data_IF_707384863241
#
_entry.id   IF_707384863241
#
_cell.length_a   1.000
_cell.length_b   1.000
_cell.length_c   1.000
_cell.angle_alpha   90.00
_cell.angle_beta   90.00
_cell.angle_gamma   90.00
#
_symmetry.space_group_name_H-M   'P 1'
#
loop_
_entity.id
_entity.type
_entity.pdbx_description
1 polymer ?
#
# COMPACT_ATOMS: atom_id res chain seq x y z
N UNK A 1 1.12 -1.83 0.39
CA UNK A 1 -0.08 -0.89 -0.19
C UNK A 1 -1.30 -1.57 0.97
N UNK A 2 -1.22 -2.62 1.05
CA UNK A 2 -1.61 -3.23 2.52
C UNK A 2 -1.64 -2.62 3.47
N UNK A 3 -0.20 -2.31 4.19
CA UNK A 3 0.01 -1.86 5.08
C UNK A 3 -0.68 -0.43 5.37
N UNK A 4 -0.92 0.57 3.89
CA UNK A 4 -1.20 1.82 4.11
C UNK A 4 -2.57 1.87 3.90
N UNK A 5 -3.15 0.82 3.55
CA UNK A 5 -4.76 0.83 3.81
C UNK A 5 -4.71 0.70 5.27
N UNK A 6 -4.38 -0.39 6.01
CA UNK A 6 -4.55 -0.75 7.16
C UNK A 6 -3.97 0.40 8.52
N UNK A 7 -2.87 1.30 8.06
CA UNK A 7 -2.43 2.88 8.79
C UNK A 7 -3.75 4.15 8.66
N UNK A 8 -4.84 3.80 6.91
CA UNK A 8 -5.24 5.15 6.55
C UNK A 8 -6.50 4.59 7.62
N UNK A 9 -6.99 3.17 7.78
CA UNK A 9 -8.40 2.12 8.29
C UNK A 9 -8.18 3.08 10.02
N UNK A 10 -6.97 2.95 10.67
CA UNK A 10 -6.47 2.82 11.63
C UNK A 10 -6.71 4.46 12.22
N UNK A 11 -6.30 5.27 10.99
CA UNK A 11 -6.73 6.80 12.03
C UNK A 11 -8.05 7.32 11.46
N UNK A 12 -8.46 6.66 11.06
CA UNK A 12 -9.91 6.98 10.98
C UNK A 12 -10.89 6.47 12.52
N UNK A 13 -10.30 5.81 12.70
CA UNK A 13 -11.34 4.91 13.83
C UNK A 13 -11.00 6.23 15.37
N UNK A 14 -9.84 6.88 15.52
CA UNK A 14 -10.41 8.33 16.29
C UNK A 14 -10.78 9.19 15.63
N UNK A 15 -12.25 10.08 15.79
CA UNK A 15 -12.31 11.27 15.82
C UNK A 15 -11.94 12.44 16.07
N UNK A 16 -11.01 12.41 16.93
CA UNK A 16 -9.87 13.62 18.17
C UNK A 16 -10.44 14.20 18.85
N UNK A 17 -10.22 14.52 20.22
CA UNK A 17 -10.15 14.17 21.37
C UNK A 17 -10.81 16.11 21.60
N UNK A 18 -11.10 16.90 20.46
CA UNK A 18 -11.29 18.00 20.42
C UNK A 18 -12.88 18.63 19.82
N UNK A 19 -13.66 17.71 19.09
CA UNK A 19 -15.13 17.60 18.95
C UNK A 19 -16.01 17.46 19.84
N UNK A 20 -15.58 17.69 21.13
CA UNK A 20 -16.74 18.27 22.06
C UNK A 20 -16.64 19.31 22.82
N UNK A 21 -17.29 20.15 22.73
CA UNK A 21 -17.06 21.43 23.73
C UNK A 21 -16.31 21.58 24.98
N UNK A 22 -15.23 22.29 24.37
CA UNK A 22 -14.46 22.32 26.85
C UNK A 22 -16.15 22.47 27.63
N UNK A 23 -16.22 21.63 28.69
CA UNK A 23 -16.86 22.24 29.66
C UNK A 23 -15.76 22.42 30.45
N UNK A 24 -16.33 23.58 31.34
CA UNK A 24 -15.62 24.00 32.39
C UNK A 24 -15.31 25.43 32.58
N UNK A 25 -14.57 26.15 33.95
CA UNK A 25 -13.93 27.74 33.71
C UNK A 25 -13.30 27.83 32.73
N UNK A 26 -12.58 27.34 32.03
CA UNK A 26 -12.28 27.38 29.96
C UNK A 26 -13.10 27.75 29.22
N UNK A 27 -14.05 27.89 29.13
CA UNK A 27 -15.48 28.11 28.44
C UNK A 27 -16.11 29.15 29.16
N UNK A 28 -15.65 30.17 29.92
CA UNK A 28 -16.15 31.44 30.06
C UNK A 28 -15.04 32.70 29.90
N UNK A 29 -14.48 32.75 29.36
CA UNK A 29 -13.20 33.41 28.75
C UNK A 29 -13.67 33.52 27.07
N UNK A 30 -13.83 34.91 26.53
CA UNK A 30 -13.74 34.85 25.30
C UNK A 30 -13.31 34.39 24.57
N UNK A 31 -13.03 33.86 23.88
CA UNK A 31 -11.95 33.63 23.10
C UNK A 31 -12.13 34.55 21.46
N UNK A 32 -11.21 34.52 20.95
CA UNK A 32 -10.58 35.10 19.77
C UNK A 32 -11.97 34.65 18.50
N UNK A 33 -12.96 35.90 17.95
CA UNK A 33 -13.85 35.10 16.95
C UNK A 33 -12.51 34.53 16.21
N UNK A 34 -13.02 33.70 15.65
CA UNK A 34 -11.56 32.87 14.83
C UNK A 34 -12.58 31.77 14.15
N UNK A 35 -13.46 31.68 13.03
CA UNK A 35 -13.59 30.51 12.31
C UNK A 35 -14.43 29.61 13.22
N UNK A 36 -15.65 29.20 13.37
CA UNK A 36 -16.11 28.45 14.21
C UNK A 36 -16.45 27.36 12.74
N UNK A 37 -16.00 26.65 12.24
CA UNK A 37 -16.40 25.83 11.11
C UNK A 37 -16.75 24.53 11.90
N UNK A 38 -18.12 23.94 11.43
CA UNK A 38 -18.82 23.16 11.92
C UNK A 38 -17.50 21.17 11.96
N UNK A 39 -17.35 20.84 13.27
CA UNK A 39 -16.88 20.31 13.78
C UNK A 39 -16.49 18.72 12.75
N UNK A 40 -18.08 18.04 12.67
CA UNK A 40 -18.56 17.52 11.97
C UNK A 40 -18.73 17.40 10.67
N UNK A 41 -18.60 18.71 9.57
CA UNK A 41 -18.81 18.80 8.22
C UNK A 41 -16.63 18.62 8.29
N UNK A 42 -16.57 19.14 8.84
CA UNK A 42 -14.53 18.95 9.36
C UNK A 42 -14.46 17.67 9.00
N UNK A 43 -15.05 17.04 10.11
CA UNK A 43 -14.41 15.07 10.34
C UNK A 43 -14.87 14.40 8.71
N UNK A 44 -16.30 15.20 8.43
CA UNK A 44 -17.01 14.19 7.35
C UNK A 44 -16.38 15.05 6.06
N UNK A 45 -15.51 15.55 5.84
CA UNK A 45 -14.32 16.20 4.78
C UNK A 45 -12.78 14.98 4.61
N UNK A 46 -12.69 15.19 6.14
CA UNK A 46 -11.12 14.31 6.38
C UNK A 46 -11.46 13.16 6.24
N UNK A 47 -13.24 12.28 6.46
CA UNK A 47 -13.16 10.49 6.10
C UNK A 47 -13.24 10.72 4.96
N UNK A 48 -13.91 11.70 4.01
CA UNK A 48 -14.05 11.11 2.70
C UNK A 48 -13.18 11.04 1.96
N UNK A 49 -12.06 11.50 2.40
CA UNK A 49 -11.05 11.91 1.31
C UNK A 49 -9.72 10.59 1.58
N UNK A 50 -9.92 10.39 2.72
CA UNK A 50 -9.08 9.09 3.11
C UNK A 50 -9.97 7.41 2.54
N UNK A 51 -10.97 7.47 2.70
CA UNK A 51 -11.86 6.94 2.10
C UNK A 51 -11.65 6.72 0.50
N UNK A 52 -11.79 7.96 -0.17
CA UNK A 52 -10.89 8.17 -1.82
C UNK A 52 -9.94 7.54 -1.90
N UNK A 53 -9.21 7.41 -0.99
CA UNK A 53 -7.51 6.73 -0.91
C UNK A 53 -7.71 5.37 -0.46
N UNK A 54 -8.49 5.38 -0.26
CA UNK A 54 -8.54 3.41 0.38
C UNK A 54 -9.01 2.89 -0.71
N UNK A 55 -10.16 3.39 -1.29
CA UNK A 55 -10.61 2.89 -2.53
C UNK A 55 -9.77 2.66 -3.51
N UNK A 56 -9.27 3.73 -3.86
CA UNK A 56 -7.77 3.80 -5.32
C UNK A 56 -6.74 2.31 -4.79
N UNK A 57 -6.37 1.73 -3.67
CA UNK A 57 -5.26 0.90 -2.99
C UNK A 57 -5.76 -0.10 -3.14
N UNK A 58 -7.61 -0.51 -2.65
CA UNK A 58 -8.36 -1.93 -3.20
C UNK A 58 -8.70 -1.97 -4.37
N UNK A 59 -9.02 -1.26 -5.29
CA UNK A 59 -9.36 -1.86 -6.46
C UNK A 59 -7.78 -2.27 -7.29
N UNK A 60 -6.25 -1.95 -6.57
CA UNK A 60 -5.24 -2.03 -7.26
C UNK A 60 -5.01 -3.60 -6.71
N UNK A 61 -4.92 -3.21 -5.69
CA UNK A 61 -4.88 -4.54 -4.74
C UNK A 61 -5.76 -5.85 -5.20
N UNK A 62 -6.87 -5.31 -5.39
CA UNK A 62 -7.99 -6.46 -6.26
C UNK A 62 -7.27 -7.25 -7.75
N UNK A 63 -7.13 -5.98 -8.51
CA UNK A 63 -6.73 -6.34 -9.83
C UNK A 63 -5.42 -7.45 -9.82
N UNK A 64 -4.42 -6.85 -8.78
CA UNK A 64 -3.29 -7.91 -8.68
C UNK A 64 -3.73 -9.23 -8.32
N UNK A 65 -4.44 -9.26 -6.94
CA UNK A 65 -4.87 -10.57 -6.13
C UNK A 65 -5.84 -11.66 -7.37
N UNK A 66 -6.01 -10.92 -8.84
CA UNK A 66 -7.50 -11.53 -9.02
C UNK A 66 -6.68 -12.50 -10.42
N UNK A 67 -5.25 -12.20 -10.24
CA UNK A 67 -3.98 -12.33 -11.85
C UNK A 67 -3.06 -13.15 -10.92
N UNK A 68 -2.66 -13.55 -9.46
CA UNK A 68 -2.30 -14.18 -8.84
C UNK A 68 -2.01 -15.56 -9.29
N UNK A 69 -3.00 -16.16 -9.47
CA UNK A 69 -3.03 -17.66 -10.32
C UNK A 69 -2.14 -17.57 -11.81
N UNK A 70 -2.27 -16.69 -12.12
CA UNK A 70 -0.74 -16.74 -13.02
C UNK A 70 0.67 -17.13 -12.61
N UNK A 71 1.00 -16.93 -11.56
CA UNK A 71 2.25 -16.81 -10.89
C UNK A 71 2.58 -18.73 -10.18
N UNK A 72 3.49 -19.28 -11.07
CA UNK A 72 3.73 -20.62 -10.54
C UNK A 72 4.81 -20.60 -9.55
N UNK A 73 5.66 -20.01 -9.57
CA UNK A 73 6.73 -20.22 -8.84
C UNK A 73 6.54 -19.63 -7.22
N UNK A 74 6.72 -20.47 -6.38
CA UNK A 74 6.54 -20.04 -4.78
C UNK A 74 7.48 -19.04 -4.42
N UNK A 75 8.83 -18.75 -4.94
CA UNK A 75 9.45 -17.35 -4.93
C UNK A 75 9.33 -16.41 -5.24
N UNK A 76 8.96 -16.42 -6.17
CA UNK A 76 8.01 -14.91 -6.82
C UNK A 76 6.63 -14.96 -5.96
N UNK A 77 5.89 -15.97 -5.64
CA UNK A 77 5.01 -15.28 -4.55
C UNK A 77 4.66 -14.95 -3.03
N UNK A 78 5.80 -15.38 -3.22
CA UNK A 78 6.46 -14.82 -1.46
C UNK A 78 6.86 -13.29 -2.12
N UNK A 79 8.07 -13.08 -2.45
CA UNK A 79 7.89 -11.60 -2.85
C UNK A 79 7.20 -11.19 -3.36
N UNK A 80 6.06 -11.25 -4.31
CA UNK A 80 5.09 -10.45 -4.55
C UNK A 80 4.14 -10.19 -3.34
N UNK A 81 3.57 -11.28 -2.32
CA UNK A 81 3.19 -11.01 -1.37
C UNK A 81 3.90 -9.65 -0.31
N UNK A 82 5.23 -9.98 0.38
CA UNK A 82 6.30 -8.88 0.41
C UNK A 82 5.84 -7.43 0.12
N UNK A 83 6.13 -7.15 -1.19
CA UNK A 83 5.90 -6.35 -2.56
C UNK A 83 4.77 -5.58 -1.87
N UNK A 84 3.20 -6.51 -1.69
CA UNK A 84 1.80 -5.81 -1.61
C UNK A 84 2.17 -5.28 0.14
N UNK A 85 2.49 -6.18 1.01
CA UNK A 85 2.82 -5.18 2.06
C UNK A 85 3.30 -4.32 2.03
N UNK A 86 4.13 -4.20 1.67
CA UNK A 86 5.03 -2.62 1.27
C UNK A 86 6.79 -2.62 1.66
N UNK A 87 7.06 -3.95 1.81
CA UNK A 87 8.34 -4.12 1.95
C UNK A 87 9.23 -3.34 1.19
N UNK A 88 10.68 -3.18 2.08
CA UNK A 88 11.62 -2.36 1.04
C UNK A 88 12.24 -3.43 0.19
N UNK A 89 12.96 -3.59 -1.64
CA UNK A 89 14.20 -4.55 -1.49
C UNK A 89 15.04 -4.87 -1.09
N UNK A 90 15.64 -3.72 0.38
CA UNK A 90 16.90 -4.02 1.19
C UNK A 90 16.21 -5.29 2.11
N UNK A 91 14.79 -4.83 2.62
CA UNK A 91 14.39 -5.47 3.60
C UNK A 91 13.73 -7.12 3.29
N UNK A 92 13.45 -7.29 1.77
CA UNK A 92 12.87 -8.43 1.20
C UNK A 92 14.46 -9.43 0.76
N UNK A 93 15.55 -8.49 0.79
CA UNK A 93 16.64 -9.08 0.15
C UNK A 93 17.43 -9.69 1.50
N UNK A 94 17.11 -9.10 2.56
CA UNK A 94 17.55 -9.95 3.66
C UNK A 94 16.50 -11.08 4.63
N UNK A 95 15.57 -10.93 3.98
CA UNK A 95 14.61 -11.95 4.47
C UNK A 95 15.02 -13.34 3.57
N UNK A 96 15.45 -12.71 2.36
CA UNK A 96 15.00 -14.07 1.41
C UNK A 96 17.00 -14.74 1.44
N UNK A 97 17.66 -13.67 1.43
CA UNK A 97 18.97 -13.89 1.59
C UNK A 97 19.38 -13.65 0.14
N UNK A 98 18.46 -13.04 -1.41
CA UNK A 98 19.06 -12.55 -2.09
C UNK A 98 19.79 -11.23 -1.81
N UNK A 99 20.42 -10.87 -3.02
CA UNK A 99 20.52 -9.63 -3.14
C UNK A 99 19.38 -8.64 -4.34
N UNK A 100 19.45 -7.30 -3.43
CA UNK A 100 18.53 -6.77 -3.76
C UNK A 100 18.19 -6.26 -5.49
N UNK A 101 19.26 -6.54 -5.87
CA UNK A 101 19.47 -6.53 -7.82
C UNK A 101 18.58 -7.84 -8.23
N UNK A 102 18.36 -9.00 -7.61
CA UNK A 102 17.93 -10.08 -7.96
C UNK A 102 16.05 -10.09 -7.69
N UNK A 103 16.01 -9.60 -6.16
CA UNK A 103 14.56 -8.73 -5.90
C UNK A 103 13.89 -8.31 -7.16
N UNK A 104 14.49 -7.23 -7.55
CA UNK A 104 14.59 -6.02 -8.73
C UNK A 104 13.98 -6.91 -9.83
N UNK A 105 14.95 -7.93 -10.23
CA UNK A 105 14.32 -8.86 -11.93
C UNK A 105 13.39 -9.57 -11.52
N UNK A 106 13.26 -10.63 -10.32
CA UNK A 106 11.58 -11.19 -9.77
C UNK A 106 10.47 -10.36 -10.11
N UNK A 107 10.79 -9.19 -9.53
CA UNK A 107 9.31 -8.24 -9.94
C UNK A 107 9.19 -7.76 -11.59
N UNK A 108 10.39 -8.01 -12.25
CA UNK A 108 10.00 -7.50 -13.38
C UNK A 108 9.58 -9.24 -13.95
N UNK A 109 9.84 -9.96 -13.63
CA UNK A 109 9.66 -10.85 -13.67
C UNK A 109 8.06 -11.32 -13.45
N UNK A 110 7.63 -10.85 -12.87
CA UNK A 110 6.38 -11.06 -11.93
C UNK A 110 4.96 -10.20 -13.15
N UNK A 111 5.70 -8.65 -13.32
CA UNK A 111 5.35 -7.68 -14.34
C UNK A 111 4.47 -8.56 -15.20
N UNK A 112 6.08 -8.80 -15.79
CA UNK A 112 5.68 -9.81 -17.25
C UNK A 112 4.80 -10.58 -17.39
N UNK A 113 5.18 -11.36 -16.19
CA UNK A 113 3.41 -12.43 -16.30
C UNK A 113 2.28 -11.81 -16.15
N UNK A 114 2.15 -11.05 -15.50
CA UNK A 114 1.08 -10.47 -14.56
C UNK A 114 0.35 -9.46 -16.34
N UNK A 115 1.49 -9.01 -17.00
CA UNK A 115 0.58 -8.40 -18.24
C UNK A 115 0.41 -9.50 -19.56
N UNK A 116 -0.96 -9.63 -19.17
CA UNK A 116 -1.52 -10.62 -20.41
C UNK A 116 -1.84 -10.28 -21.76
N UNK A 117 -0.60 -9.24 -22.50
CA UNK A 117 -0.70 -8.64 -24.00
C UNK A 117 0.50 -8.97 -24.45
N UNK A 118 0.54 -9.48 -25.71
CA UNK A 118 1.42 -9.44 -27.25
C UNK A 118 1.66 -7.97 -27.08
N UNK A 119 3.09 -7.86 -26.39
CA UNK A 119 4.11 -6.60 -26.84
C UNK A 119 5.33 -7.65 -27.57
N UNK A 120 5.28 -7.03 -28.84
CA UNK A 120 6.20 -7.67 -29.80
C UNK A 120 7.95 -7.57 -28.94
N UNK A 121 8.48 -8.85 -28.80
CA UNK A 121 9.55 -9.06 -28.23
C UNK A 121 10.82 -8.18 -28.80
N UNK A 122 10.73 -7.39 -27.97
CA UNK A 122 12.29 -6.70 -27.61
C UNK A 122 13.18 -7.53 -26.91
N UNK A 123 14.03 -8.19 -27.39
CA UNK A 123 15.22 -8.71 -26.75
C UNK A 123 15.52 -8.04 -25.31
N UNK A 124 14.98 -8.07 -24.56
CA UNK A 124 15.42 -7.80 -22.86
C UNK A 124 16.23 -9.14 -22.45
N UNK A 125 18.14 -8.44 -22.40
CA UNK A 125 18.39 -9.92 -21.82
C UNK A 125 17.93 -10.80 -20.80
N UNK A 126 17.83 -12.16 -20.83
CA UNK A 126 17.47 -12.89 -20.03
C UNK A 126 17.13 -12.56 -18.64
N UNK A 127 15.90 -12.53 -18.58
CA UNK A 127 14.58 -12.46 -17.64
C UNK A 127 14.27 -13.32 -17.26
N UNK A 128 14.16 -13.86 -16.15
CA UNK A 128 13.82 -15.82 -15.19
C UNK A 128 14.61 -16.72 -16.04
N UNK A 129 16.03 -16.39 -15.62
CA UNK A 129 16.77 -17.80 -15.75
C UNK A 129 17.05 -18.58 -14.48
N UNK A 130 16.63 -19.61 -14.83
CA UNK A 130 16.18 -20.77 -13.69
C UNK A 130 17.87 -20.72 -13.06
N UNK A 131 17.54 -19.83 -11.63
CA UNK A 131 19.00 -20.02 -11.12
C UNK A 131 18.87 -21.03 -10.75
N UNK A 132 19.67 -22.46 -10.89
CA UNK A 132 19.64 -24.04 -10.92
C UNK A 132 20.45 -23.45 -9.08
N UNK A 133 19.69 -24.23 -8.49
CA UNK A 133 20.37 -24.46 -6.78
C UNK A 133 21.55 -25.19 -7.15
N UNK A 134 22.55 -24.15 -6.96
CA UNK A 134 24.26 -24.89 -6.73
C UNK A 134 24.07 -25.44 -5.31
N UNK A 135 23.83 -26.68 -5.55
CA UNK A 135 24.56 -27.63 -4.39
C UNK A 135 25.88 -27.11 -3.44
#
# INVERSE_FOLDING_TARGET
MMNSIKILRDSMKDAGEGLTAQYGDQAGMPKAQGTTSDPVYREAVRRGKRFGVINKYEAKISTIQDRMHLIKDDRELEVLHWLLEGKSYRWIALHMGLSHSHIRRIRDCIVDQLSDTNVPNVPNGDTCTEVKSAC
#
